data_IF_354257506814
#
_entry.id   IF_354257506814
#
_cell.length_a   1.000
_cell.length_b   1.000
_cell.length_c   1.000
_cell.angle_alpha   90.00
_cell.angle_beta   90.00
_cell.angle_gamma   90.00
#
_symmetry.space_group_name_H-M   'P 1'
#
loop_
_entity.id
_entity.type
_entity.pdbx_description
1 polymer ?
#
# COMPACT_ATOMS: atom_id res chain seq x y z
N UNK A 1 7.89 22.74 -11.34
CA UNK A 1 8.04 22.99 -12.89
C UNK A 1 7.06 23.20 -13.79
N UNK A 2 7.48 24.17 -14.81
CA UNK A 2 6.44 24.53 -15.96
C UNK A 2 5.88 23.41 -16.55
N UNK A 3 4.72 23.36 -17.13
CA UNK A 3 4.16 22.38 -18.49
C UNK A 3 5.59 22.84 -19.76
N UNK A 4 6.10 23.12 -20.10
CA UNK A 4 6.82 23.51 -21.22
C UNK A 4 8.43 22.46 -20.46
N UNK A 5 8.81 22.63 -19.07
CA UNK A 5 9.69 21.92 -18.79
C UNK A 5 9.42 20.24 -18.24
N UNK A 6 8.36 19.92 -18.29
CA UNK A 6 7.81 18.97 -18.31
C UNK A 6 7.65 18.33 -19.77
N UNK A 7 7.43 19.13 -20.65
CA UNK A 7 7.19 18.49 -22.11
C UNK A 7 8.79 17.92 -22.36
N UNK A 8 9.53 19.13 -21.92
CA UNK A 8 11.36 18.64 -22.54
C UNK A 8 11.52 17.09 -22.14
N UNK A 9 11.32 17.18 -20.29
CA UNK A 9 11.52 15.86 -19.90
C UNK A 9 11.23 14.65 -20.28
N UNK A 10 9.97 14.54 -20.69
CA UNK A 10 9.34 13.95 -21.23
C UNK A 10 9.70 13.27 -22.73
N UNK A 11 10.53 13.96 -23.21
CA UNK A 11 11.07 13.34 -24.43
C UNK A 11 12.06 12.18 -24.21
N UNK A 12 12.46 12.35 -22.72
CA UNK A 12 13.39 10.92 -22.06
C UNK A 12 12.26 10.12 -21.93
N UNK A 13 12.40 8.69 -22.87
CA UNK A 13 11.09 7.81 -22.49
C UNK A 13 11.29 7.04 -21.06
N UNK A 14 12.49 7.22 -20.70
CA UNK A 14 12.49 6.51 -19.15
C UNK A 14 12.46 7.47 -18.23
N UNK A 15 12.02 8.49 -18.37
CA UNK A 15 11.76 10.02 -17.25
C UNK A 15 10.29 8.36 -16.82
N UNK A 16 10.37 8.53 -15.56
CA UNK A 16 9.51 8.27 -14.67
C UNK A 16 9.39 9.11 -13.29
N UNK A 17 9.02 10.06 -13.33
CA UNK A 17 8.51 11.02 -12.56
C UNK A 17 7.59 10.68 -11.46
N UNK A 18 6.74 10.00 -11.81
CA UNK A 18 5.89 9.29 -10.15
C UNK A 18 6.38 8.16 -9.26
N UNK A 19 7.42 7.20 -9.95
CA UNK A 19 7.95 6.49 -9.76
C UNK A 19 9.26 6.88 -8.97
N UNK A 20 9.96 7.70 -9.74
CA UNK A 20 11.14 8.56 -8.83
C UNK A 20 10.26 8.98 -7.23
N UNK A 21 9.19 9.79 -7.36
CA UNK A 21 8.75 10.06 -6.29
C UNK A 21 8.61 9.13 -5.31
N UNK A 22 8.26 8.18 -5.23
CA UNK A 22 7.68 6.59 -4.82
C UNK A 22 8.82 6.21 -3.81
N UNK A 23 10.23 6.10 -4.75
CA UNK A 23 11.33 5.98 -4.43
C UNK A 23 12.17 7.06 -3.40
N UNK A 24 11.77 8.32 -3.95
CA UNK A 24 12.55 9.31 -2.69
C UNK A 24 11.59 9.58 -1.38
N UNK A 25 10.37 9.27 -1.49
CA UNK A 25 9.28 9.24 -0.14
C UNK A 25 10.31 7.65 0.57
N UNK A 26 10.37 6.74 0.12
CA UNK A 26 11.05 5.32 0.99
C UNK A 26 12.61 5.93 1.31
N UNK A 27 13.18 6.40 0.34
CA UNK A 27 14.97 6.86 0.21
C UNK A 27 15.35 7.66 1.52
N UNK A 28 14.43 8.85 1.85
CA UNK A 28 13.80 9.42 3.22
C UNK A 28 13.84 8.42 4.58
N UNK A 29 13.42 7.22 4.61
CA UNK A 29 13.07 6.07 5.93
C UNK A 29 14.25 5.55 5.77
N UNK A 30 14.74 4.90 4.63
CA UNK A 30 15.39 3.43 4.65
C UNK A 30 17.19 3.96 3.80
N UNK A 31 17.03 5.31 3.42
CA UNK A 31 18.70 5.62 2.87
C UNK A 31 18.52 5.23 1.74
N UNK A 32 19.71 4.59 1.40
CA UNK A 32 20.27 3.95 0.17
C UNK A 32 19.92 2.44 0.03
N UNK A 33 19.19 2.24 0.69
CA UNK A 33 19.10 0.48 0.96
C UNK A 33 18.20 0.53 -0.72
N UNK A 34 18.75 -0.58 -1.06
CA UNK A 34 18.22 -1.13 -2.19
C UNK A 34 16.99 -2.07 -1.89
N UNK A 35 15.76 -1.57 -2.53
CA UNK A 35 14.17 -3.19 -2.03
C UNK A 35 14.54 -3.74 -2.61
N UNK A 36 13.89 -4.89 -2.77
CA UNK A 36 13.85 -6.55 -3.69
C UNK A 36 12.38 -6.18 -4.07
N UNK A 37 12.71 -5.64 -5.37
CA UNK A 37 11.78 -5.16 -6.39
C UNK A 37 10.79 -6.52 -7.31
N UNK A 38 9.94 -6.35 -7.04
CA UNK A 38 8.51 -7.38 -7.29
C UNK A 38 7.90 -6.85 -8.65
N UNK A 39 8.30 -6.96 -9.96
CA UNK A 39 7.71 -6.41 -11.49
C UNK A 39 6.10 -7.44 -10.81
N UNK A 40 5.26 -6.94 -11.44
CA UNK A 40 4.29 -7.53 -12.02
C UNK A 40 4.19 -8.18 -13.33
N UNK A 41 3.39 -9.25 -13.80
CA UNK A 41 3.65 -9.53 -15.61
C UNK A 41 2.86 -8.24 -16.37
N UNK A 42 3.08 -7.28 -15.71
CA UNK A 42 2.98 -6.40 -16.52
C UNK A 42 3.26 -5.94 -17.85
N UNK A 43 4.57 -6.19 -18.64
CA UNK A 43 5.19 -6.36 -19.70
C UNK A 43 4.21 -7.06 -20.33
N UNK A 44 2.93 -8.28 -19.85
CA UNK A 44 2.01 -8.90 -20.37
C UNK A 44 1.24 -8.10 -20.62
N UNK A 45 0.68 -7.13 -19.66
CA UNK A 45 -0.06 -6.18 -20.15
C UNK A 45 0.30 -5.12 -20.89
N UNK A 46 1.43 -4.57 -21.08
CA UNK A 46 1.45 -3.81 -21.87
C UNK A 46 1.70 -4.20 -23.59
N UNK A 47 1.97 -6.28 -23.52
CA UNK A 47 2.00 -7.12 -24.96
C UNK A 47 0.84 -7.11 -25.36
N UNK A 48 0.39 -7.58 -24.32
CA UNK A 48 -1.31 -8.96 -24.67
C UNK A 48 -2.30 -8.21 -23.92
N UNK A 49 -2.44 -7.03 -23.37
CA UNK A 49 -3.73 -6.73 -22.43
C UNK A 49 -4.14 -7.42 -21.24
N UNK A 50 -4.19 -7.26 -19.88
CA UNK A 50 -4.78 -7.81 -19.00
C UNK A 50 -5.18 -6.83 -17.79
N UNK A 51 -5.93 -7.47 -17.04
CA UNK A 51 -6.13 -6.84 -15.97
C UNK A 51 -5.51 -6.45 -14.43
N UNK A 52 -4.48 -6.62 -14.44
CA UNK A 52 -3.19 -5.88 -13.61
C UNK A 52 -3.25 -4.96 -14.17
N UNK A 53 -3.20 -3.78 -12.49
CA UNK A 53 -3.46 -2.47 -12.52
C UNK A 53 -2.37 -1.68 -11.92
N UNK A 54 -1.41 -2.63 -11.53
CA UNK A 54 -0.06 -2.22 -10.47
C UNK A 54 1.32 -2.82 -11.43
N UNK A 55 1.88 -1.62 -11.37
CA UNK A 55 3.48 -2.39 -12.23
C UNK A 55 4.06 -3.15 -11.41
N UNK A 56 4.36 -2.77 -10.08
CA UNK A 56 4.83 -3.88 -9.49
C UNK A 56 5.04 -3.36 -7.46
N UNK A 57 5.69 -4.07 -7.05
CA UNK A 57 6.18 -3.51 -5.51
C UNK A 57 7.51 -3.61 -4.98
N UNK A 58 7.73 -2.60 -4.29
CA UNK A 58 8.91 -2.60 -3.74
C UNK A 58 9.00 -3.51 -2.26
N UNK A 59 10.28 -3.90 -1.88
CA UNK A 59 9.97 -4.34 -0.36
C UNK A 59 10.97 -4.04 -0.06
N UNK A 60 10.83 -3.16 1.47
CA UNK A 60 12.17 -2.91 1.97
C UNK A 60 12.44 -3.18 3.29
N UNK A 61 13.49 -3.94 4.03
CA UNK A 61 13.75 -4.51 5.19
C UNK A 61 14.11 -3.35 6.00
N UNK A 62 13.02 -3.36 6.81
CA UNK A 62 12.91 -2.18 8.51
C UNK A 62 13.97 -2.94 9.16
N UNK A 63 14.86 -2.07 9.91
CA UNK A 63 15.65 -2.79 10.97
C UNK A 63 14.75 -2.92 12.46
N UNK A 64 13.55 -2.42 12.19
CA UNK A 64 12.43 -2.63 13.50
C UNK A 64 11.99 -4.16 12.94
N UNK A 65 12.66 -5.29 12.21
CA UNK A 65 12.08 -6.17 12.35
C UNK A 65 11.03 -6.75 11.31
N UNK A 66 10.81 -5.71 10.55
CA UNK A 66 9.22 -6.19 9.62
C UNK A 66 9.84 -5.90 8.20
N UNK A 67 9.13 -6.51 7.10
CA UNK A 67 9.23 -5.95 6.18
C UNK A 67 8.26 -4.83 5.61
N UNK A 68 8.56 -3.60 5.00
CA UNK A 68 7.28 -2.82 4.70
C UNK A 68 7.54 -2.70 2.82
N UNK A 69 6.26 -3.16 2.36
CA UNK A 69 6.04 -3.34 0.70
C UNK A 69 5.39 -1.84 0.67
N UNK A 70 5.43 -1.72 -0.55
CA UNK A 70 4.54 -0.30 -1.44
C UNK A 70 4.83 -1.12 -2.32
N UNK A 71 3.28 -0.44 -2.80
CA UNK A 71 2.85 -0.98 -4.19
C UNK A 71 3.63 0.49 -5.56
N UNK A 72 3.20 -0.20 -6.45
CA UNK A 72 3.75 1.16 -7.83
C UNK A 72 2.44 0.82 -8.79
N UNK A 73 1.59 1.95 -9.11
CA UNK A 73 0.64 1.90 -10.03
C UNK A 73 -0.68 2.54 -9.70
N UNK A 74 -1.08 2.93 -8.72
CA UNK A 74 -2.57 3.43 -8.10
C UNK A 74 -2.37 5.27 -8.28
N UNK A 75 -0.99 5.72 -8.03
CA UNK A 75 -0.36 6.80 -8.65
C UNK A 75 -0.23 6.95 -9.63
N UNK A 76 0.23 7.67 -10.67
CA UNK A 76 0.67 8.04 -12.09
C UNK A 76 2.09 8.26 -11.71
N UNK A 77 2.80 6.75 -12.72
CA UNK A 77 4.16 6.68 -12.76
C UNK A 77 5.39 7.15 -13.53
N UNK A 78 4.76 7.39 -14.85
CA UNK A 78 5.56 7.36 -16.26
C UNK A 78 5.02 9.24 -16.57
N UNK A 79 5.75 9.55 -17.52
CA UNK A 79 5.47 10.94 -18.10
C UNK A 79 4.42 11.18 -19.00
N UNK A 80 2.95 11.40 -17.96
CA UNK A 80 1.90 11.64 -18.68
C UNK A 80 1.52 13.39 -18.42
N UNK A 81 1.08 14.28 -19.52
CA UNK A 81 0.83 15.29 -19.98
C UNK A 81 -0.80 15.34 -19.62
N UNK A 82 -1.91 14.48 -19.49
CA UNK A 82 -2.92 14.79 -19.45
C UNK A 82 -3.32 15.02 -17.85
N UNK A 83 -2.20 14.27 -16.83
CA UNK A 83 -2.10 14.15 -15.70
C UNK A 83 -1.44 15.21 -15.17
N UNK A 84 -0.61 16.22 -15.79
CA UNK A 84 0.00 17.25 -15.19
C UNK A 84 -0.59 18.08 -14.65
N UNK A 85 -0.31 18.38 -13.93
CA UNK A 85 -1.20 19.57 -12.63
C UNK A 85 -1.97 19.10 -11.93
N UNK A 86 -2.73 17.94 -11.88
CA UNK A 86 -4.10 17.58 -11.22
C UNK A 86 -4.02 17.81 -10.06
N UNK A 87 -5.48 17.66 -8.79
CA UNK A 87 -5.33 17.35 -7.77
C UNK A 87 -4.85 16.25 -7.33
N UNK A 88 -5.63 15.54 -7.64
CA UNK A 88 -4.53 13.94 -6.61
C UNK A 88 -4.01 13.36 -7.84
N UNK A 89 -2.70 12.51 -7.71
CA UNK A 89 -1.91 11.80 -8.47
C UNK A 89 -2.74 10.17 -8.97
N UNK A 90 -3.66 9.82 -10.17
CA UNK A 90 -4.01 8.92 -10.58
C UNK A 90 -5.37 8.58 -9.60
N UNK A 91 -5.37 7.98 -8.20
CA UNK A 91 -5.85 7.64 -7.22
C UNK A 91 -5.69 7.81 -6.01
N UNK A 92 -4.64 9.04 -6.34
CA UNK A 92 -3.79 9.95 -5.45
C UNK A 92 -2.85 9.08 -3.70
N UNK A 93 -3.06 7.93 -4.07
CA UNK A 93 -2.26 6.95 -3.04
C UNK A 93 -1.78 5.76 -3.76
N UNK A 94 -0.18 5.65 -3.05
CA UNK A 94 -0.32 4.12 -2.78
C UNK A 94 -0.41 3.42 -1.65
N UNK A 95 -0.63 1.99 -2.03
CA UNK A 95 -0.77 1.02 -0.58
C UNK A 95 0.37 0.62 -0.19
N UNK A 96 0.88 0.63 1.09
CA UNK A 96 2.14 0.11 1.83
C UNK A 96 0.91 -1.34 2.85
N UNK A 97 1.80 -2.03 3.49
CA UNK A 97 1.92 -2.99 4.66
C UNK A 97 3.16 -3.16 5.27
N UNK A 98 3.35 -3.58 6.42
CA UNK A 98 4.17 -3.63 7.06
C UNK A 98 3.92 -5.27 7.61
N UNK A 99 4.94 -6.20 7.34
CA UNK A 99 5.11 -7.56 7.87
C UNK A 99 6.25 -7.85 9.06
N UNK A 100 5.83 -7.97 10.00
CA UNK A 100 6.21 -8.30 11.45
C UNK A 100 7.01 -9.60 10.97
N UNK A 101 8.37 -9.71 11.11
CA UNK A 101 9.10 -11.00 11.20
C UNK A 101 9.17 -12.02 9.80
N UNK A 102 8.88 -10.78 8.26
CA UNK A 102 8.71 -11.80 7.29
C UNK A 102 9.82 -11.49 6.39
N UNK A 103 10.55 -12.12 5.39
CA UNK A 103 11.55 -11.68 4.57
C UNK A 103 10.57 -11.51 3.18
N UNK A 104 11.44 -10.18 2.76
CA UNK A 104 10.78 -9.80 1.39
C UNK A 104 10.00 -10.84 0.46
N UNK A 105 10.41 -12.06 0.12
CA UNK A 105 10.54 -12.83 -0.46
C UNK A 105 9.05 -13.91 -0.15
N UNK A 106 8.81 -13.52 0.92
CA UNK A 106 7.68 -14.72 1.39
C UNK A 106 6.90 -13.34 1.84
N UNK A 107 7.03 -12.37 1.27
CA UNK A 107 5.26 -11.19 1.27
C UNK A 107 4.52 -11.04 0.25
N UNK A 108 4.80 -12.60 -0.92
CA UNK A 108 4.06 -12.82 -2.27
C UNK A 108 2.63 -12.65 -2.22
N UNK A 109 2.66 -13.46 -1.01
CA UNK A 109 0.57 -13.13 -0.32
C UNK A 109 0.13 -12.06 -0.27
N UNK A 110 0.92 -10.98 0.44
CA UNK A 110 0.15 -9.72 0.71
C UNK A 110 0.40 -8.85 -0.87
N UNK A 111 1.65 -8.69 -1.12
CA UNK A 111 0.78 -8.55 -2.74
C UNK A 111 0.03 -8.65 -3.51
N UNK A 112 -0.68 -10.09 -3.75
CA UNK A 112 -1.28 -10.57 -4.38
C UNK A 112 -2.63 -9.88 -3.60
N UNK A 113 -2.67 -9.45 -2.20
CA UNK A 113 -3.63 -8.76 -1.98
C UNK A 113 -3.86 -7.54 -2.22
N UNK A 114 -2.80 -6.80 -2.10
CA UNK A 114 -2.73 -5.58 -2.59
C UNK A 114 -2.95 -5.74 -3.78
N UNK A 115 -2.86 -6.53 -4.65
CA UNK A 115 -3.21 -6.73 -6.20
C UNK A 115 -4.52 -6.39 -6.75
N UNK A 116 -5.29 -7.41 -5.59
CA UNK A 116 -6.12 -7.66 -5.47
C UNK A 116 -7.51 -6.04 -5.21
N UNK A 117 -7.04 -5.52 -4.59
CA UNK A 117 -7.47 -4.23 -3.69
C UNK A 117 -7.08 -3.39 -4.73
N UNK A 118 -6.43 -3.39 -5.46
CA UNK A 118 -6.35 -2.34 -6.53
C UNK A 118 -6.91 -2.59 -7.78
N UNK A 119 -7.27 -4.04 -8.24
CA UNK A 119 -8.25 -4.44 -8.91
C UNK A 119 -9.71 -3.71 -8.81
N UNK A 120 -10.07 -3.72 -7.36
CA UNK A 120 -11.29 -3.68 -6.84
C UNK A 120 -11.53 -2.21 -6.82
N UNK A 121 -10.65 -1.41 -6.67
CA UNK A 121 -10.41 0.22 -6.80
C UNK A 121 -10.58 0.68 -8.31
N UNK A 122 -9.65 0.30 -9.42
CA UNK A 122 -9.70 0.64 -10.78
C UNK A 122 -11.29 -0.36 -11.41
N UNK A 123 -12.01 -1.48 -10.89
CA UNK A 123 -12.61 -1.54 -11.61
C UNK A 123 -14.47 -1.25 -10.91
N UNK A 124 -14.52 -0.54 -9.77
CA UNK A 124 -15.09 -0.31 -8.63
C UNK A 124 -15.48 1.28 -8.81
N UNK A 125 -14.64 1.81 -9.44
CA UNK A 125 -14.14 3.47 -9.39
C UNK A 125 -14.49 3.76 -7.74
N UNK A 126 -14.14 3.05 -7.03
CA UNK A 126 -14.08 3.30 -5.14
C UNK A 126 -12.67 3.11 -4.92
N UNK A 127 -12.34 4.40 -4.33
CA UNK A 127 -10.57 4.65 -3.51
C UNK A 127 -11.08 4.09 -1.98
N UNK A 128 -9.68 3.94 -1.93
CA UNK A 128 -9.31 3.85 -0.15
C UNK A 128 -9.29 5.19 0.57
N UNK A 129 -10.03 5.26 1.98
CA UNK A 129 -9.45 6.22 2.52
C UNK A 129 -9.06 6.18 3.96
N UNK A 130 -8.19 6.71 4.73
CA UNK A 130 -7.81 6.08 6.72
C UNK A 130 -9.22 6.11 7.14
N UNK A 131 -9.29 5.71 8.20
CA UNK A 131 -10.30 4.80 9.11
C UNK A 131 -11.38 4.03 8.23
N UNK A 132 -10.96 3.73 7.41
CA UNK A 132 -12.00 2.42 6.62
C UNK A 132 -11.50 1.04 7.08
N UNK A 133 -12.14 0.06 6.77
CA UNK A 133 -11.92 -1.44 6.69
C UNK A 133 -12.19 -2.38 6.01
N UNK A 134 -11.33 -3.37 5.66
CA UNK A 134 -11.66 -4.39 4.76
C UNK A 134 -11.47 -5.83 5.79
N UNK A 135 -12.39 -6.37 4.87
CA UNK A 135 -12.92 -7.98 5.49
C UNK A 135 -14.54 -8.03 5.55
N UNK A 136 -14.62 -9.39 6.10
CA UNK A 136 -15.82 -9.56 6.54
C UNK A 136 -15.93 -10.33 7.40
N UNK A 137 -16.69 -10.14 8.55
CA UNK A 137 -17.42 -10.05 9.58
C UNK A 137 -17.80 -11.89 9.85
N UNK A 138 -18.82 -12.00 8.80
CA UNK A 138 -19.63 -13.58 8.76
C UNK A 138 -18.48 -14.45 7.92
N UNK A 139 -17.72 -14.23 7.56
CA UNK A 139 -16.91 -15.33 7.10
C UNK A 139 -15.17 -15.12 6.89
N UNK A 140 -14.72 -14.44 8.28
CA UNK A 140 -13.21 -14.69 8.74
C UNK A 140 -12.20 -15.96 7.96
N UNK A 141 -11.56 -15.57 7.23
CA UNK A 141 -10.35 -16.20 6.69
C UNK A 141 -9.68 -15.83 6.90
N UNK A 142 -8.23 -16.03 7.54
CA UNK A 142 -6.40 -15.58 7.16
C UNK A 142 -6.30 -14.94 6.40
N UNK A 143 -6.01 -13.99 5.74
CA UNK A 143 -5.47 -12.62 5.09
C UNK A 143 -3.54 -13.50 4.39
N UNK A 144 -3.34 -14.56 4.92
CA UNK A 144 -2.26 -15.41 4.39
C UNK A 144 -2.94 -17.27 4.08
N UNK A 145 -3.77 -17.27 3.21
CA UNK A 145 -3.94 -18.83 3.04
C UNK A 145 -2.84 -19.91 2.85
N UNK A 146 -1.34 -19.50 3.42
CA UNK A 146 -0.37 -20.40 4.13
C UNK A 146 -0.12 -20.37 5.54
N UNK A 147 -1.05 -19.69 6.26
CA UNK A 147 -1.38 -19.69 7.74
C UNK A 147 -2.46 -19.36 7.99
N UNK A 148 -3.21 -21.05 7.94
CA UNK A 148 -4.97 -20.74 7.74
C UNK A 148 -5.49 -20.60 9.74
N UNK A 149 -4.54 -21.15 10.32
CA UNK A 149 -4.36 -20.73 11.97
C UNK A 149 -4.83 -19.05 11.97
N UNK A 150 -3.53 -18.19 11.31
CA UNK A 150 -3.87 -16.76 11.54
C UNK A 150 -5.18 -16.11 12.15
N UNK A 151 -5.56 -15.78 13.25
CA UNK A 151 -6.85 -14.56 13.24
C UNK A 151 -7.00 -13.52 12.80
N UNK A 152 -5.94 -13.35 11.98
CA UNK A 152 -5.99 -11.62 11.01
C UNK A 152 -6.21 -11.86 9.81
N UNK A 153 -7.77 -11.20 9.64
CA UNK A 153 -8.56 -12.17 8.74
C UNK A 153 -9.12 -10.46 8.17
N UNK A 154 -8.69 -9.69 8.85
CA UNK A 154 -9.65 -7.92 8.04
C UNK A 154 -8.67 -7.17 8.01
N UNK A 155 -8.48 -5.98 7.97
CA UNK A 155 -7.17 -4.87 7.70
C UNK A 155 -8.16 -3.46 7.77
N UNK A 156 -7.72 -2.97 8.39
CA UNK A 156 -7.62 -1.12 8.77
C UNK A 156 -7.00 -0.43 7.42
N UNK A 157 -7.49 0.77 7.41
CA UNK A 157 -6.67 1.61 6.37
C UNK A 157 -6.27 2.69 7.22
N UNK A 158 -5.34 2.84 7.25
CA UNK A 158 -4.39 4.61 7.88
C UNK A 158 -3.77 5.32 7.50
N UNK A 159 -2.92 6.23 7.11
CA UNK A 159 -1.57 6.77 6.60
C UNK A 159 -0.67 5.92 6.81
N UNK A 160 0.50 6.16 6.53
CA UNK A 160 1.44 5.40 6.63
C UNK A 160 1.91 5.99 8.00
N UNK A 161 2.73 4.85 9.04
CA UNK A 161 3.44 5.73 9.98
C UNK A 161 4.46 6.40 9.80
N UNK A 162 5.53 5.57 9.06
CA UNK A 162 6.89 6.15 8.45
C UNK A 162 6.91 6.92 7.06
N UNK A 163 6.00 6.47 6.20
CA UNK A 163 6.46 7.12 4.70
C UNK A 163 5.42 8.39 4.67
N UNK A 164 6.17 9.08 4.30
CA UNK A 164 4.73 10.58 4.55
C UNK A 164 4.60 11.34 2.95
N UNK A 165 2.80 11.64 2.85
CA UNK A 165 2.35 11.54 1.59
C UNK A 165 3.28 13.11 1.32
N UNK A 166 3.11 13.35 -0.23
CA UNK A 166 3.78 14.73 -0.60
C UNK A 166 3.13 14.79 -1.95
N UNK A 167 3.57 16.52 -2.49
CA UNK A 167 2.95 16.75 -3.85
C UNK A 167 4.10 16.66 -4.84
N UNK A 168 3.20 16.29 -6.14
CA UNK A 168 3.99 15.80 -6.81
C UNK A 168 3.17 16.48 -8.34
N UNK A 169 4.01 16.14 -9.34
CA UNK A 169 3.94 17.24 -10.33
C UNK A 169 2.70 16.69 -10.96
N UNK A 170 2.09 15.47 -10.55
CA UNK A 170 0.64 15.02 -10.99
C UNK A 170 -0.62 15.20 -9.88
N UNK A 171 -0.32 15.77 -8.59
CA UNK A 171 -0.93 16.23 -7.65
C UNK A 171 -0.74 15.37 -6.34
N UNK A 172 -1.55 15.37 -5.63
CA UNK A 172 -1.48 14.87 -3.87
C UNK A 172 -1.23 13.38 -4.14
N UNK A 173 0.17 12.54 -3.37
CA UNK A 173 0.13 11.04 -3.07
C UNK A 173 0.58 10.58 -2.00
N UNK A 174 -1.09 10.17 -1.39
CA UNK A 174 -0.66 9.63 -0.61
C UNK A 174 0.22 8.23 0.01
N UNK A 175 0.28 7.96 1.14
CA UNK A 175 0.45 6.14 1.53
C UNK A 175 -0.27 6.28 2.47
N UNK A 176 -1.39 5.00 1.81
CA UNK A 176 -2.06 4.31 2.38
C UNK A 176 -1.98 3.15 3.27
N UNK A 177 -1.15 2.97 4.50
CA UNK A 177 -1.09 1.60 5.49
C UNK A 177 -2.22 0.74 5.76
N UNK A 178 -1.89 -0.73 5.48
CA UNK A 178 -2.84 -1.62 5.41
C UNK A 178 -2.61 -2.19 7.13
N UNK A 179 -3.40 -2.49 7.87
CA UNK A 179 -2.80 -2.77 9.18
C UNK A 179 -4.00 -4.16 9.42
N UNK A 180 -3.16 -5.16 9.71
CA UNK A 180 -3.80 -6.59 10.13
C UNK A 180 -4.98 -6.43 11.02
N UNK A 181 -5.78 -7.15 11.46
CA UNK A 181 -6.70 -6.97 12.19
C UNK A 181 -7.24 -8.11 12.51
N UNK A 182 -7.86 -8.81 13.99
CA UNK A 182 -9.19 -10.07 13.74
C UNK A 182 -10.19 -9.78 13.91
N UNK A 183 -11.18 -10.77 13.40
CA UNK A 183 -12.43 -11.41 12.90
C UNK A 183 -13.34 -10.72 14.18
N UNK A 184 -12.93 -10.36 15.29
CA UNK A 184 -13.14 -9.83 16.75
C UNK A 184 -13.01 -8.43 17.07
N UNK A 185 -11.54 -7.58 16.49
CA UNK A 185 -11.19 -6.31 16.23
C UNK A 185 -12.64 -5.64 15.10
N UNK A 186 -12.76 -6.19 13.99
CA UNK A 186 -13.30 -6.00 12.51
C UNK A 186 -15.00 -6.31 13.37
N UNK A 187 -15.52 -7.01 13.66
CA UNK A 187 -16.54 -7.01 14.45
C UNK A 187 -16.93 -5.51 15.31
N UNK A 188 -16.09 -5.38 16.14
CA UNK A 188 -16.06 -3.90 16.92
C UNK A 188 -16.08 -3.05 15.99
N UNK A 189 -15.24 -2.46 15.33
CA UNK A 189 -15.20 -1.59 14.20
C UNK A 189 -16.13 -1.31 12.83
N UNK A 190 -17.18 -2.54 12.93
CA UNK A 190 -18.10 -2.49 12.43
C UNK A 190 -19.83 -2.25 12.86
N UNK A 191 -19.62 -2.42 14.15
CA UNK A 191 -20.57 -1.40 15.22
C UNK A 191 -20.41 -0.55 15.26
N UNK A 192 -19.54 0.07 15.82
CA UNK A 192 -18.85 1.27 16.07
C UNK A 192 -17.61 1.60 15.28
N UNK A 193 -17.94 2.93 14.13
CA UNK A 193 -16.34 3.00 13.85
C UNK A 193 -15.32 3.97 14.24
N UNK A 194 -15.84 4.81 15.08
CA UNK A 194 -15.72 5.52 16.24
C UNK A 194 -14.25 5.07 17.11
N UNK A 195 -14.49 3.82 17.36
CA UNK A 195 -13.27 2.58 17.51
C UNK A 195 -12.17 2.49 17.04
N UNK A 196 -11.83 2.43 15.80
CA UNK A 196 -11.15 2.83 14.83
C UNK A 196 -9.87 3.58 15.06
N UNK A 197 -9.63 4.75 15.30
CA UNK A 197 -8.37 5.83 16.33
C UNK A 197 -8.22 4.83 17.22
N UNK A 198 -8.71 4.20 18.35
CA UNK A 198 -8.80 3.46 19.74
C UNK A 198 -7.96 2.40 19.50
N UNK A 199 -8.37 1.58 18.36
CA UNK A 199 -7.61 0.15 17.84
C UNK A 199 -6.42 0.65 17.47
N UNK A 200 -6.22 1.63 16.50
CA UNK A 200 -4.67 1.77 16.27
C UNK A 200 -4.08 2.45 17.34
N UNK A 201 -4.48 3.08 18.55
CA UNK A 201 -3.14 3.84 19.13
C UNK A 201 -3.38 2.83 20.08
N UNK A 202 -4.22 1.35 20.89
CA UNK A 202 -3.73 0.01 21.50
C UNK A 202 -2.99 -0.91 20.60
N UNK A 203 -2.90 -1.21 19.48
CA UNK A 203 -1.87 -1.84 18.09
C UNK A 203 -0.70 -0.89 18.57
N UNK A 204 -0.52 0.50 18.62
CA UNK A 204 1.00 1.05 18.58
C UNK A 204 1.91 0.25 19.78
N UNK A 205 1.09 -0.09 20.85
CA UNK A 205 1.82 -0.18 22.31
C UNK A 205 2.60 -1.32 22.20
N UNK A 206 2.38 -2.22 21.29
CA UNK A 206 3.34 -3.53 21.17
C UNK A 206 3.52 -3.77 19.86
N UNK A 207 3.05 -2.95 18.68
CA UNK A 207 3.36 -2.70 17.58
C UNK A 207 3.98 -1.29 16.91
N UNK A 208 4.78 -0.65 17.30
CA UNK A 208 4.63 1.00 17.22
C UNK A 208 4.60 1.77 16.04
N UNK A 209 5.23 0.68 14.78
CA UNK A 209 4.74 0.70 13.08
C UNK A 209 3.33 0.45 12.71
N UNK A 210 2.50 -0.30 13.91
CA UNK A 210 1.43 -0.48 13.28
C UNK A 210 1.49 -1.59 12.49
N UNK A 211 3.11 -2.19 12.57
CA UNK A 211 3.35 -3.85 11.47
C UNK A 211 1.91 -5.31 11.93
N UNK A 212 2.05 -5.79 11.23
CA UNK A 212 1.07 -6.87 11.06
C UNK A 212 1.76 -8.16 11.69
N UNK A 213 1.10 -8.49 12.66
CA UNK A 213 1.97 -10.10 12.75
C UNK A 213 1.30 -11.13 12.66
N UNK A 214 0.88 -11.77 11.66
CA UNK A 214 0.38 -12.75 11.50
C UNK A 214 0.59 -13.61 12.34
N UNK A 215 0.94 -14.14 13.46
CA UNK A 215 0.91 -15.04 15.03
C UNK A 215 -0.07 -14.29 15.75
N UNK A 216 -0.31 -12.99 15.79
CA UNK A 216 -1.00 -12.56 16.52
C UNK A 216 -2.49 -13.50 17.29
N UNK A 217 -2.26 -13.45 18.41
CA UNK A 217 -3.56 -14.05 19.19
C UNK A 217 -4.61 -13.18 20.06
N UNK A 218 -3.57 -12.18 20.18
CA UNK A 218 -4.17 -11.13 20.93
C UNK A 218 -5.10 -9.59 20.19
N UNK A 219 -6.54 -9.79 21.10
CA UNK A 219 -7.22 -8.30 20.56
C UNK A 219 -6.97 -7.14 21.52
N UNK A 220 -7.26 -6.51 20.54
CA UNK A 220 -6.74 -4.71 21.36
C UNK A 220 -8.47 -4.00 21.83
N UNK A 221 -9.23 -4.64 21.19
CA UNK A 221 -10.96 -4.69 21.55
C UNK A 221 -11.51 -5.58 22.04
#
# INVERSE_FOLDING_TARGET
MTLEEFREKAKDKEWAPGWDEIENAFGEVYGEQEPVHFGTLITSRAMFGGEEYLDGYSAYRSNNGYSHIVTFGMSELYADEDSFGHEFSKWGYEMTIKLKDEEPENCVWAMNMLGNLARYTFKSERWFEPNQYVGSANEPQSLNLGKPESKITALLITNDTEVKGRQTIYGELAFLQLVGITAKELKCVIHDNTLIPVLLENLKADYPHLETDMNRTKDYL
#
